data_IF_821269747619
#
_entry.id   IF_821269747619
#
_cell.length_a   1.000
_cell.length_b   1.000
_cell.length_c   1.000
_cell.angle_alpha   90.00
_cell.angle_beta   90.00
_cell.angle_gamma   90.00
#
_symmetry.space_group_name_H-M   'P 1'
#
loop_
_entity.id
_entity.type
_entity.pdbx_description
1 polymer ?
#
# COMPACT_ATOMS: atom_id res chain seq x y z
N UNK A 1 18.24 -30.90 29.22
CA UNK A 1 17.27 -31.27 30.40
C UNK A 1 17.24 -32.26 31.12
N UNK A 2 16.86 -31.84 32.51
CA UNK A 2 16.85 -32.73 33.46
C UNK A 2 15.51 -33.74 33.00
N UNK A 3 15.49 -34.90 32.50
CA UNK A 3 14.31 -35.63 33.06
C UNK A 3 13.64 -35.69 34.43
N UNK A 4 12.43 -35.51 34.53
CA UNK A 4 11.88 -36.21 35.83
C UNK A 4 11.66 -37.38 35.62
N UNK A 5 12.00 -37.72 37.03
CA UNK A 5 11.97 -39.11 37.32
C UNK A 5 10.86 -40.00 37.14
N UNK A 6 11.16 -40.98 36.97
CA UNK A 6 9.49 -42.00 36.73
C UNK A 6 8.92 -41.85 38.27
N UNK A 7 7.69 -42.44 37.91
CA UNK A 7 6.36 -42.13 39.51
C UNK A 7 7.06 -43.43 40.14
N UNK A 8 7.50 -44.54 39.35
CA UNK A 8 8.24 -45.67 40.20
C UNK A 8 9.58 -45.56 41.22
N UNK A 9 10.03 -44.63 40.45
CA UNK A 9 11.84 -44.13 40.47
C UNK A 9 11.38 -43.07 42.40
N UNK A 10 10.83 -42.21 42.12
CA UNK A 10 9.93 -41.20 43.47
C UNK A 10 9.52 -42.36 44.30
N UNK A 11 8.60 -43.08 43.72
CA UNK A 11 7.84 -44.28 45.36
C UNK A 11 9.32 -44.93 45.56
N UNK A 12 9.83 -45.53 44.73
CA UNK A 12 10.75 -46.23 46.03
C UNK A 12 12.28 -45.44 46.34
N UNK A 13 12.37 -43.86 46.13
CA UNK A 13 13.06 -43.41 46.84
C UNK A 13 12.58 -42.41 48.41
N UNK A 14 11.21 -42.36 48.46
CA UNK A 14 9.95 -42.30 49.07
C UNK A 14 10.25 -43.28 50.47
N UNK A 15 9.83 -44.44 49.62
CA UNK A 15 10.04 -45.73 50.78
C UNK A 15 11.03 -45.62 51.59
N UNK A 16 12.02 -45.69 50.51
CA UNK A 16 13.78 -45.62 51.14
C UNK A 16 13.89 -44.37 52.54
N UNK A 17 13.59 -43.72 52.08
CA UNK A 17 13.55 -42.02 53.28
C UNK A 17 12.76 -42.35 54.11
N UNK A 18 11.15 -42.89 54.16
CA UNK A 18 10.64 -43.69 55.01
C UNK A 18 11.22 -44.33 56.02
N UNK A 19 11.96 -45.60 55.66
CA UNK A 19 12.74 -46.58 56.21
C UNK A 19 13.57 -45.84 56.95
N UNK A 20 15.10 -45.06 56.55
CA UNK A 20 15.75 -44.26 56.88
C UNK A 20 15.02 -43.11 58.22
N UNK A 21 14.15 -42.79 58.28
CA UNK A 21 13.31 -42.02 59.08
C UNK A 21 12.84 -42.73 59.86
N UNK A 22 12.47 -44.52 60.06
CA UNK A 22 12.22 -45.14 61.32
C UNK A 22 13.39 -45.72 61.87
N UNK A 23 14.32 -46.11 60.86
CA UNK A 23 15.47 -46.88 61.55
C UNK A 23 16.31 -45.42 62.14
N UNK A 24 16.39 -43.92 62.00
CA UNK A 24 16.79 -43.19 63.02
C UNK A 24 16.13 -43.06 64.44
N UNK A 25 14.91 -42.85 64.18
CA UNK A 25 14.14 -43.16 65.64
C UNK A 25 13.99 -44.11 66.11
N UNK A 26 14.12 -45.38 65.42
CA UNK A 26 14.85 -46.20 66.76
C UNK A 26 16.08 -46.92 66.73
N UNK A 27 16.82 -45.98 66.39
CA UNK A 27 18.49 -45.92 66.88
C UNK A 27 19.25 -47.14 66.53
N UNK A 28 18.55 -47.87 65.53
CA UNK A 28 18.87 -48.93 64.69
C UNK A 28 20.01 -48.12 63.10
N UNK A 29 21.38 -48.84 63.23
CA UNK A 29 21.55 -48.40 61.99
C UNK A 29 21.69 -50.11 60.71
N UNK A 30 20.26 -49.86 59.83
CA UNK A 30 20.04 -51.07 59.45
C UNK A 30 20.62 -50.47 57.68
N UNK A 31 20.55 -49.26 57.63
CA UNK A 31 21.27 -48.75 56.44
C UNK A 31 21.76 -47.83 56.59
N UNK A 32 22.97 -47.33 56.01
CA UNK A 32 23.86 -45.88 56.10
C UNK A 32 23.68 -45.40 54.47
N UNK A 33 23.53 -44.62 54.00
CA UNK A 33 23.82 -43.45 52.67
C UNK A 33 25.15 -42.91 52.89
N UNK A 34 25.86 -43.68 51.84
CA UNK A 34 27.43 -42.79 51.25
C UNK A 34 27.42 -42.62 50.07
N UNK A 35 27.55 -41.24 49.95
CA UNK A 35 27.39 -40.55 48.24
C UNK A 35 26.38 -40.98 47.42
N UNK A 36 24.98 -40.97 48.09
CA UNK A 36 23.90 -41.48 47.46
C UNK A 36 23.71 -43.11 47.10
N UNK A 37 24.40 -43.48 47.70
CA UNK A 37 23.95 -45.01 47.83
C UNK A 37 23.53 -45.63 48.96
N UNK A 38 22.66 -46.76 49.21
CA UNK A 38 22.74 -47.95 50.07
C UNK A 38 23.79 -48.41 50.63
N UNK A 39 24.49 -48.22 51.53
CA UNK A 39 25.08 -49.32 52.47
C UNK A 39 24.57 -50.22 53.22
N UNK A 40 24.63 -51.40 53.35
CA UNK A 40 24.32 -51.98 54.27
C UNK A 40 25.25 -52.50 55.83
N UNK A 41 25.13 -52.34 56.69
CA UNK A 41 26.10 -52.41 58.07
C UNK A 41 26.20 -54.07 57.89
N UNK A 42 27.54 -54.62 57.97
CA UNK A 42 27.67 -56.18 58.60
C UNK A 42 28.15 -57.45 57.46
N UNK A 43 27.69 -58.19 57.49
CA UNK A 43 27.67 -59.59 56.22
C UNK A 43 27.72 -59.08 55.03
N UNK A 44 26.40 -58.50 54.93
CA UNK A 44 25.48 -58.33 53.41
C UNK A 44 25.94 -56.84 53.34
N UNK A 45 26.41 -55.70 53.88
CA UNK A 45 27.32 -54.84 53.09
C UNK A 45 28.73 -54.91 52.93
N UNK A 46 29.43 -56.09 53.67
CA UNK A 46 30.47 -56.39 52.79
C UNK A 46 30.41 -57.60 51.60
N UNK A 47 29.46 -58.53 51.71
CA UNK A 47 29.26 -59.07 50.14
C UNK A 47 28.65 -58.06 49.12
N UNK A 48 28.28 -56.90 49.64
CA UNK A 48 27.40 -55.74 48.45
C UNK A 48 29.31 -55.03 48.30
N UNK A 49 30.65 -54.78 48.84
CA UNK A 49 31.83 -54.42 48.72
C UNK A 49 32.08 -55.56 47.80
N UNK A 50 32.08 -56.87 47.61
CA UNK A 50 33.03 -57.65 46.94
C UNK A 50 31.94 -57.72 45.56
N UNK A 51 30.90 -57.55 45.49
CA UNK A 51 30.10 -57.25 43.87
C UNK A 51 30.32 -56.24 43.51
N UNK A 52 30.87 -54.86 44.24
CA UNK A 52 31.14 -53.51 43.79
C UNK A 52 32.55 -53.57 42.89
N UNK A 53 33.64 -54.38 43.49
CA UNK A 53 35.04 -54.45 43.51
C UNK A 53 35.38 -54.23 41.77
N UNK A 54 36.21 -53.11 41.42
CA UNK A 54 36.31 -53.37 39.56
C UNK A 54 37.12 -54.71 39.50
N UNK A 55 36.74 -54.57 38.23
CA UNK A 55 36.93 -56.23 37.50
C UNK A 55 38.31 -56.52 37.64
N UNK A 56 39.35 -55.92 37.47
CA UNK A 56 40.55 -56.54 38.04
C UNK A 56 40.89 -56.71 39.56
N UNK A 57 40.33 -56.22 40.81
CA UNK A 57 40.16 -56.07 41.88
C UNK A 57 39.62 -58.05 42.26
N UNK A 58 38.69 -57.77 41.25
CA UNK A 58 37.78 -59.61 41.05
C UNK A 58 38.62 -60.43 40.87
N UNK A 59 39.23 -59.99 39.21
CA UNK A 59 39.97 -61.39 39.12
C UNK A 59 41.05 -61.66 39.56
N UNK A 60 42.05 -60.17 40.33
CA UNK A 60 43.08 -60.53 41.25
C UNK A 60 42.76 -61.24 42.68
N UNK A 61 41.67 -61.11 43.10
CA UNK A 61 40.97 -61.87 43.96
C UNK A 61 40.76 -63.82 43.46
N UNK A 62 39.98 -63.76 42.56
CA UNK A 62 39.66 -65.14 42.08
C UNK A 62 40.77 -65.88 41.35
N UNK A 63 41.63 -65.12 41.01
CA UNK A 63 43.17 -65.69 40.89
C UNK A 63 44.15 -65.93 42.13
N UNK A 64 43.66 -65.05 42.97
CA UNK A 64 44.21 -65.59 44.54
C UNK A 64 43.70 -66.65 45.16
N UNK A 65 42.43 -66.69 44.65
CA UNK A 65 41.48 -68.00 45.38
C UNK A 65 42.18 -69.31 44.73
N UNK A 66 42.26 -69.52 42.95
CA UNK A 66 42.68 -70.24 42.88
C UNK A 66 44.11 -70.93 42.81
N UNK A 67 45.05 -69.93 43.52
CA UNK A 67 46.36 -70.15 43.91
C UNK A 67 46.29 -71.08 45.12
N UNK A 68 45.54 -70.47 46.35
CA UNK A 68 44.94 -71.23 47.70
C UNK A 68 44.23 -72.07 47.78
N UNK A 69 43.92 -72.67 46.43
CA UNK A 69 42.64 -73.60 45.89
C UNK A 69 43.43 -74.82 45.66
N UNK A 70 44.41 -74.64 44.76
CA UNK A 70 45.64 -75.65 44.64
C UNK A 70 46.68 -75.50 45.46
N UNK A 71 46.80 -75.14 46.75
CA UNK A 71 47.31 -75.23 47.83
C UNK A 71 46.99 -76.06 48.72
N UNK A 72 45.88 -76.31 48.95
CA UNK A 72 44.84 -76.94 49.62
C UNK A 72 45.44 -78.71 49.80
N UNK A 73 45.73 -79.88 49.00
CA UNK A 73 46.17 -80.84 48.74
C UNK A 73 47.46 -80.39 49.58
N UNK A 74 48.01 -80.17 49.62
CA UNK A 74 49.57 -79.95 50.32
C UNK A 74 49.49 -79.67 52.12
N UNK A 75 48.75 -78.50 51.95
CA UNK A 75 48.12 -78.38 53.46
C UNK A 75 47.79 -79.52 54.11
N UNK A 76 46.63 -80.45 53.48
CA UNK A 76 45.85 -81.26 54.03
C UNK A 76 47.06 -82.59 53.85
N UNK A 77 48.74 -82.56 53.88
CA UNK A 77 49.28 -83.32 53.65
C UNK A 77 49.65 -84.60 53.51
N UNK A 78 48.69 -84.30 51.69
CA UNK A 78 49.02 -85.45 50.77
C UNK A 78 50.37 -85.56 49.82
N UNK A 79 50.99 -86.39 50.08
CA UNK A 79 52.75 -86.52 49.88
C UNK A 79 52.27 -87.81 48.43
N UNK A 80 53.36 -87.45 47.06
CA UNK A 80 53.86 -88.41 46.38
C UNK A 80 52.89 -87.57 45.16
N UNK A 81 52.54 -88.39 43.72
CA UNK A 81 52.41 -88.15 42.57
C UNK A 81 50.51 -88.08 42.86
N UNK A 82 49.89 -88.49 43.24
CA UNK A 82 48.45 -88.24 44.13
C UNK A 82 47.98 -86.90 43.99
N UNK A 83 49.30 -86.05 45.14
CA UNK A 83 48.67 -84.68 45.59
C UNK A 83 49.40 -83.65 44.43
N UNK A 84 50.44 -84.03 42.78
CA UNK A 84 50.66 -83.27 42.42
C UNK A 84 49.25 -83.08 41.33
N UNK A 85 48.15 -84.34 40.99
CA UNK A 85 47.93 -84.82 40.19
C UNK A 85 46.28 -83.94 40.88
N UNK A 86 46.03 -83.77 41.89
CA UNK A 86 44.91 -83.20 43.12
C UNK A 86 45.15 -81.81 42.53
N UNK A 87 46.17 -81.03 42.66
CA UNK A 87 46.93 -79.84 42.58
C UNK A 87 46.44 -79.39 41.20
N UNK A 88 46.95 -79.73 39.95
CA UNK A 88 46.90 -79.74 38.61
C UNK A 88 45.03 -79.87 38.34
N UNK A 89 44.15 -80.92 38.74
CA UNK A 89 42.91 -80.50 38.75
C UNK A 89 41.68 -79.18 39.50
N UNK A 90 42.10 -79.39 40.67
CA UNK A 90 41.72 -78.01 41.51
C UNK A 90 42.28 -76.97 40.76
N UNK A 91 43.54 -76.91 40.05
CA UNK A 91 44.09 -75.49 39.73
C UNK A 91 43.26 -75.41 37.75
N UNK A 92 43.24 -76.34 37.45
CA UNK A 92 42.71 -76.43 36.49
C UNK A 92 41.00 -75.93 36.53
N UNK A 93 40.39 -76.63 36.92
CA UNK A 93 39.01 -76.12 37.56
C UNK A 93 38.52 -74.70 38.12
N UNK A 94 39.60 -74.20 38.43
CA UNK A 94 39.71 -72.85 39.22
C UNK A 94 39.85 -71.90 38.20
N UNK A 95 40.30 -72.41 37.24
CA UNK A 95 40.86 -71.07 35.75
C UNK A 95 39.71 -71.86 34.71
N UNK A 96 39.47 -72.38 34.63
CA UNK A 96 38.04 -72.97 33.76
C UNK A 96 36.61 -72.21 34.56
N UNK A 97 36.78 -71.76 36.23
CA UNK A 97 35.84 -71.04 36.45
C UNK A 97 35.85 -69.49 36.49
N UNK A 98 37.21 -69.06 36.58
CA UNK A 98 37.78 -67.85 36.17
C UNK A 98 37.27 -67.47 35.29
N UNK A 99 37.81 -68.35 33.96
CA UNK A 99 37.40 -67.83 32.40
C UNK A 99 36.17 -67.50 32.47
N UNK A 100 35.06 -68.64 32.46
CA UNK A 100 33.93 -68.83 32.29
C UNK A 100 32.91 -67.43 33.09
N UNK A 101 33.30 -67.32 34.54
CA UNK A 101 33.14 -65.64 34.52
C UNK A 101 33.69 -64.47 34.42
N UNK A 102 35.07 -64.42 33.33
CA UNK A 102 35.76 -63.65 32.51
C UNK A 102 34.39 -63.14 31.42
N UNK A 103 34.36 -64.73 30.88
CA UNK A 103 33.61 -64.42 29.28
C UNK A 103 32.35 -64.26 29.87
N UNK A 104 31.51 -64.58 30.61
CA UNK A 104 29.99 -64.27 30.77
C UNK A 104 30.21 -62.51 31.00
N UNK A 105 30.63 -62.45 32.05
CA UNK A 105 30.23 -60.87 32.84
C UNK A 105 30.85 -60.02 32.07
N UNK A 106 32.21 -60.09 31.09
CA UNK A 106 33.05 -59.22 30.46
C UNK A 106 32.42 -59.03 29.35
N UNK A 107 32.97 -60.28 28.58
CA UNK A 107 32.64 -60.36 27.24
C UNK A 107 31.30 -60.40 26.76
N UNK A 108 30.53 -60.94 27.44
CA UNK A 108 29.20 -61.27 27.25
C UNK A 108 28.16 -58.92 27.33
N UNK A 109 29.35 -58.62 28.18
CA UNK A 109 28.53 -57.42 28.40
C UNK A 109 29.30 -56.39 26.96
N UNK A 110 30.68 -56.54 27.01
CA UNK A 110 31.28 -56.09 25.76
C UNK A 110 30.32 -55.96 24.53
N UNK A 111 29.96 -57.58 23.92
CA UNK A 111 29.12 -57.12 23.05
C UNK A 111 27.81 -56.80 23.15
N UNK A 112 27.14 -56.09 24.32
CA UNK A 112 26.15 -55.98 24.14
C UNK A 112 26.01 -54.49 23.98
N UNK A 113 27.43 -53.72 24.83
CA UNK A 113 27.60 -52.32 24.05
C UNK A 113 28.10 -52.32 23.09
N UNK A 114 29.03 -53.11 21.86
CA UNK A 114 28.89 -53.37 20.61
C UNK A 114 28.05 -53.07 19.70
N UNK A 115 26.97 -53.88 19.91
CA UNK A 115 25.60 -53.84 19.70
C UNK A 115 24.96 -52.63 19.72
N UNK A 116 25.06 -51.71 20.91
CA UNK A 116 24.38 -50.93 21.06
C UNK A 116 24.98 -49.37 20.29
N UNK A 117 26.48 -49.53 20.11
CA UNK A 117 27.24 -48.72 19.64
C UNK A 117 27.08 -48.67 18.00
N UNK A 118 27.06 -50.09 17.59
CA UNK A 118 26.32 -50.20 16.04
C UNK A 118 25.07 -49.75 16.22
N UNK A 119 24.32 -49.90 16.86
CA UNK A 119 22.62 -49.22 16.02
C UNK A 119 22.70 -47.67 16.63
N UNK A 120 23.49 -47.34 17.35
CA UNK A 120 23.65 -45.66 17.29
C UNK A 120 24.12 -45.37 15.64
N UNK A 121 25.35 -46.05 15.51
CA UNK A 121 26.21 -45.68 14.32
C UNK A 121 25.52 -46.12 13.26
N UNK A 122 24.76 -47.14 12.74
CA UNK A 122 23.24 -47.39 12.31
C UNK A 122 21.91 -46.27 12.23
N UNK A 123 22.09 -45.44 12.74
CA UNK A 123 20.84 -44.38 12.71
C UNK A 123 19.52 -45.16 13.37
N UNK A 124 20.07 -45.95 14.23
CA UNK A 124 18.71 -46.07 15.12
C UNK A 124 18.98 -46.25 16.66
N UNK A 125 18.11 -45.06 17.13
CA UNK A 125 18.36 -44.15 18.03
C UNK A 125 17.37 -44.89 18.94
N UNK A 126 16.29 -45.83 18.63
CA UNK A 126 15.15 -46.25 19.28
C UNK A 126 15.85 -46.85 20.26
N UNK A 127 16.68 -47.54 19.83
CA UNK A 127 16.91 -48.85 21.36
C UNK A 127 17.72 -48.34 22.59
N UNK A 128 17.16 -48.92 23.76
CA UNK A 128 17.66 -48.91 24.88
C UNK A 128 18.66 -49.57 25.37
N UNK A 129 19.36 -49.39 26.10
CA UNK A 129 20.55 -50.25 26.40
C UNK A 129 19.99 -50.08 28.08
N UNK A 130 20.43 -50.82 29.14
CA UNK A 130 19.63 -51.22 30.15
C UNK A 130 21.46 -51.32 31.31
N UNK A 131 21.75 -50.26 31.74
CA UNK A 131 23.19 -50.07 32.26
C UNK A 131 22.91 -51.33 33.30
N UNK A 132 22.10 -51.84 34.12
CA UNK A 132 22.13 -52.70 34.70
C UNK A 132 22.49 -54.35 34.82
N UNK A 133 22.18 -54.95 32.91
CA UNK A 133 23.11 -55.92 32.59
C UNK A 133 24.58 -55.66 32.22
N UNK A 134 25.01 -54.55 32.33
CA UNK A 134 26.11 -54.56 31.90
C UNK A 134 27.50 -54.54 33.41
N UNK A 135 28.26 -55.10 32.75
CA UNK A 135 29.39 -55.44 34.03
C UNK A 135 29.70 -53.61 34.78
N UNK A 136 30.25 -53.14 36.45
CA UNK A 136 29.94 -52.06 36.73
C UNK A 136 31.67 -51.25 36.26
N UNK A 137 32.24 -52.22 35.57
CA UNK A 137 33.50 -51.85 34.90
C UNK A 137 33.41 -51.09 33.55
N UNK A 138 32.21 -51.74 32.82
CA UNK A 138 31.82 -50.58 31.41
C UNK A 138 30.72 -49.65 31.66
N UNK A 139 30.15 -49.10 33.11
CA UNK A 139 29.10 -48.44 33.46
C UNK A 139 29.62 -46.83 33.07
N UNK A 140 30.86 -47.01 33.06
CA UNK A 140 31.30 -45.08 32.32
C UNK A 140 30.88 -45.27 30.67
N UNK A 141 31.47 -46.46 30.12
CA UNK A 141 31.66 -46.38 28.82
C UNK A 141 30.00 -46.37 28.14
N UNK A 142 28.83 -46.98 28.86
CA UNK A 142 27.22 -47.12 28.76
C UNK A 142 26.88 -45.91 28.82
N UNK A 143 26.85 -45.13 29.47
CA UNK A 143 26.43 -43.71 30.33
C UNK A 143 27.54 -43.13 28.98
N UNK A 144 28.26 -42.78 28.61
CA UNK A 144 28.28 -42.19 27.36
C UNK A 144 28.35 -42.53 26.36
N UNK A 145 27.75 -43.60 25.73
CA UNK A 145 26.65 -43.80 24.86
C UNK A 145 25.80 -43.40 24.84
N UNK A 146 24.80 -43.72 25.80
CA UNK A 146 23.72 -43.30 25.99
C UNK A 146 23.51 -41.76 25.85
N UNK A 147 24.10 -40.97 26.51
CA UNK A 147 24.69 -39.61 26.46
C UNK A 147 24.80 -39.15 25.03
N UNK A 148 25.59 -39.56 23.95
CA UNK A 148 26.01 -39.68 22.87
C UNK A 148 24.28 -40.10 22.31
N UNK A 149 23.65 -40.81 22.47
CA UNK A 149 22.23 -41.13 21.87
C UNK A 149 21.19 -39.70 22.31
N UNK A 150 21.61 -39.50 23.21
CA UNK A 150 20.42 -38.55 23.66
C UNK A 150 20.66 -37.65 23.33
N UNK A 151 21.93 -36.80 23.39
CA UNK A 151 22.28 -35.63 22.37
C UNK A 151 21.79 -35.73 20.55
N UNK A 152 22.39 -36.92 20.34
CA UNK A 152 21.87 -36.87 18.74
C UNK A 152 20.12 -36.83 18.64
N UNK A 153 19.18 -37.90 19.72
CA UNK A 153 17.95 -37.96 19.50
C UNK A 153 17.40 -36.33 19.46
N UNK A 154 18.09 -35.24 20.63
CA UNK A 154 17.62 -34.39 20.64
C UNK A 154 17.88 -32.84 19.30
N UNK A 155 19.21 -33.24 18.78
CA UNK A 155 19.48 -32.55 17.64
C UNK A 155 18.74 -33.15 16.76
N UNK A 156 18.65 -34.30 15.98
CA UNK A 156 17.61 -35.13 15.10
C UNK A 156 16.63 -34.55 15.31
N UNK A 157 15.72 -34.29 16.69
CA UNK A 157 14.29 -33.93 16.91
C UNK A 157 14.41 -32.67 16.56
N UNK A 158 15.12 -31.09 16.98
CA UNK A 158 15.02 -30.53 16.84
C UNK A 158 14.91 -29.91 14.85
N UNK A 159 16.13 -30.73 14.56
CA UNK A 159 16.71 -30.31 13.11
C UNK A 159 15.18 -30.91 12.29
N UNK A 160 14.79 -31.91 12.60
CA UNK A 160 12.85 -32.02 12.19
C UNK A 160 12.01 -31.19 12.34
N UNK A 161 12.20 -30.50 13.41
CA UNK A 161 10.88 -29.32 13.69
C UNK A 161 11.09 -28.33 13.05
N UNK A 162 12.22 -28.04 13.05
CA UNK A 162 12.83 -27.18 12.04
C UNK A 162 12.32 -27.01 10.64
N UNK A 163 12.97 -28.24 9.98
CA UNK A 163 12.14 -28.60 8.75
C UNK A 163 10.71 -28.45 8.58
N UNK A 164 10.08 -28.87 9.25
CA UNK A 164 8.63 -28.75 9.53
C UNK A 164 8.11 -27.29 9.83
N UNK A 165 8.77 -26.28 10.14
CA UNK A 165 8.63 -24.77 10.13
C UNK A 165 9.47 -24.14 9.10
N UNK A 166 10.33 -24.56 7.95
CA UNK A 166 10.73 -24.09 7.22
C UNK A 166 9.50 -24.49 5.49
N UNK A 167 8.98 -25.74 6.17
CA UNK A 167 7.92 -25.97 4.69
C UNK A 167 6.75 -25.26 5.03
N UNK A 168 6.48 -25.00 6.10
CA UNK A 168 5.50 -23.80 6.52
C UNK A 168 5.79 -22.39 5.82
N UNK A 169 6.96 -22.52 6.44
CA UNK A 169 7.24 -20.44 6.12
C UNK A 169 7.14 -20.27 4.33
N UNK A 170 7.08 -21.60 4.04
CA UNK A 170 7.88 -21.75 2.15
C UNK A 170 6.58 -21.85 1.97
N UNK A 171 5.74 -22.47 2.27
CA UNK A 171 4.32 -22.44 1.40
C UNK A 171 3.87 -20.74 1.89
N UNK A 172 3.19 -20.22 3.10
CA UNK A 172 2.75 -19.23 3.13
C UNK A 172 3.77 -18.01 2.16
N UNK A 173 4.99 -17.92 2.08
CA UNK A 173 5.86 -17.41 1.01
C UNK A 173 5.19 -17.21 -0.53
N UNK A 174 4.86 -18.55 -0.64
CA UNK A 174 4.16 -18.91 -1.89
C UNK A 174 3.27 -18.77 -2.33
N UNK A 175 1.63 -18.75 -1.04
CA UNK A 175 0.37 -18.22 -1.03
C UNK A 175 0.73 -16.64 -1.49
N UNK A 176 1.56 -15.87 -0.22
CA UNK A 176 1.34 -14.50 0.16
C UNK A 176 2.14 -14.01 -1.73
N UNK A 177 3.46 -14.73 -2.58
CA UNK A 177 3.36 -14.33 -3.88
C UNK A 177 2.58 -14.16 -4.98
N UNK A 178 1.60 -15.26 -5.04
CA UNK A 178 0.57 -15.69 -5.67
C UNK A 178 -1.13 -14.52 -5.66
N UNK A 179 -0.83 -13.56 -4.39
CA UNK A 179 -1.46 -12.92 -3.63
C UNK A 179 -1.15 -11.52 -4.36
N UNK A 180 0.43 -11.20 -4.23
CA UNK A 180 1.28 -9.67 -4.81
C UNK A 180 1.21 -10.39 -6.44
N UNK A 181 1.20 -11.29 -6.84
CA UNK A 181 1.10 -11.56 -8.24
C UNK A 181 -0.75 -10.93 -8.83
N UNK A 182 -1.47 -11.61 -7.93
CA UNK A 182 -2.96 -11.30 -8.27
C UNK A 182 -3.38 -9.36 -8.53
N UNK A 183 -2.48 -8.79 -7.38
CA UNK A 183 -2.72 -7.39 -7.17
C UNK A 183 -2.13 -6.96 -8.27
N UNK A 184 -0.83 -7.27 -8.33
CA UNK A 184 0.51 -6.64 -10.14
C UNK A 184 -0.49 -6.54 -10.93
N UNK A 185 -1.48 -7.81 -11.21
CA UNK A 185 -1.85 -7.73 -12.60
C UNK A 185 -3.19 -6.34 -12.58
N UNK A 186 -3.98 -6.74 -11.16
CA UNK A 186 -4.90 -5.53 -11.30
C UNK A 186 -4.22 -4.11 -11.26
N UNK A 187 -3.85 -3.87 -10.50
CA UNK A 187 -2.55 -2.57 -10.80
C UNK A 187 -2.23 -2.33 -12.06
N UNK A 188 -1.87 -3.23 -12.96
CA UNK A 188 -1.74 -3.08 -14.57
C UNK A 188 -2.55 -2.93 -15.12
N UNK A 189 -3.80 -3.25 -15.02
CA UNK A 189 -4.84 -3.17 -15.49
C UNK A 189 -5.62 -1.55 -15.51
N UNK A 190 -5.38 -1.63 -13.62
CA UNK A 190 -5.95 0.30 -13.39
C UNK A 190 -4.95 0.98 -14.26
N UNK A 191 -3.56 1.03 -14.00
CA UNK A 191 -2.85 1.63 -15.07
C UNK A 191 -3.23 2.23 -16.08
N UNK A 192 -3.19 0.77 -17.35
CA UNK A 192 -4.12 1.09 -18.22
C UNK A 192 -5.15 2.12 -18.67
N UNK A 193 -5.88 1.67 -17.88
CA UNK A 193 -7.14 2.48 -17.65
C UNK A 193 -7.65 3.98 -17.48
N UNK A 194 -6.22 4.16 -16.37
CA UNK A 194 -5.41 5.37 -16.14
C UNK A 194 -4.73 6.24 -17.25
N UNK A 195 -4.20 5.49 -17.72
CA UNK A 195 -3.07 5.92 -18.87
C UNK A 195 -4.52 6.53 -20.36
N UNK A 196 -5.08 5.89 -20.40
CA UNK A 196 -6.27 6.10 -21.34
C UNK A 196 -7.61 7.16 -21.13
N UNK A 197 -7.51 7.18 -19.78
CA UNK A 197 -8.54 8.09 -19.57
C UNK A 197 -7.26 9.80 -19.18
N UNK A 198 -5.80 9.68 -18.87
CA UNK A 198 -4.87 11.19 -19.30
C UNK A 198 -4.62 11.39 -20.43
N UNK A 199 -4.57 10.12 -21.54
CA UNK A 199 -4.88 10.80 -23.02
C UNK A 199 -6.15 11.20 -23.14
N UNK A 200 -8.01 10.86 -23.19
CA UNK A 200 -8.87 11.96 -23.23
C UNK A 200 -8.46 13.04 -22.52
N UNK A 201 -8.31 13.15 -21.05
CA UNK A 201 -8.05 14.67 -20.69
C UNK A 201 -7.14 15.33 -21.49
N UNK A 202 -6.10 14.77 -21.63
CA UNK A 202 -5.10 15.61 -22.32
C UNK A 202 -6.13 16.12 -24.25
N UNK A 203 -6.71 15.16 -24.50
CA UNK A 203 -7.26 15.96 -26.14
C UNK A 203 -8.31 16.97 -25.31
N UNK A 204 -9.12 17.04 -24.60
CA UNK A 204 -9.68 17.69 -24.16
C UNK A 204 -9.11 18.86 -23.22
N UNK A 205 -8.48 18.91 -22.54
CA UNK A 205 -7.72 20.01 -22.68
C UNK A 205 -6.98 20.82 -24.06
N UNK A 206 -6.30 20.31 -25.09
CA UNK A 206 -6.06 20.65 -26.10
C UNK A 206 -7.07 22.01 -26.48
N UNK A 207 -8.51 20.89 -26.89
CA UNK A 207 -9.43 21.50 -27.91
C UNK A 207 -10.04 22.41 -26.88
N UNK A 208 -10.10 22.68 -25.26
CA UNK A 208 -9.99 23.74 -24.84
C UNK A 208 -9.48 24.82 -25.04
N UNK A 209 -8.16 24.41 -25.41
CA UNK A 209 -7.02 25.37 -25.59
C UNK A 209 -7.70 26.39 -26.92
N UNK A 210 -7.65 25.15 -27.69
CA UNK A 210 -8.15 25.48 -29.53
C UNK A 210 -9.41 26.73 -29.09
N UNK A 211 -10.20 26.15 -28.61
CA UNK A 211 -11.76 26.71 -28.47
C UNK A 211 -11.76 28.05 -28.01
N UNK A 212 -10.90 27.93 -26.63
CA UNK A 212 -10.42 29.23 -26.12
C UNK A 212 -10.12 30.23 -26.69
N UNK A 213 -8.95 29.99 -27.62
CA UNK A 213 -8.60 30.69 -28.81
C UNK A 213 -9.34 31.39 -29.62
N UNK A 214 -10.43 30.69 -30.06
CA UNK A 214 -11.25 30.62 -31.40
C UNK A 214 -12.13 31.93 -30.67
N UNK A 215 -12.49 31.27 -29.56
CA UNK A 215 -12.93 32.47 -28.59
C UNK A 215 -12.72 34.07 -28.82
N UNK A 216 -11.76 34.00 -28.05
CA UNK A 216 -10.75 35.38 -28.24
C UNK A 216 -10.71 36.04 -29.60
N UNK A 217 -10.76 35.39 -30.35
CA UNK A 217 -10.69 36.09 -31.93
C UNK A 217 -12.18 36.46 -32.25
N UNK A 218 -12.90 35.45 -32.09
CA UNK A 218 -14.39 36.23 -31.98
C UNK A 218 -14.95 37.18 -31.73
N UNK A 219 -14.66 37.35 -30.19
CA UNK A 219 -14.73 38.44 -29.23
C UNK A 219 -14.00 39.71 -30.10
N UNK A 220 -12.87 39.63 -29.44
CA UNK A 220 -12.09 40.80 -30.29
C UNK A 220 -12.61 41.12 -31.88
N UNK A 221 -12.90 40.24 -32.76
CA UNK A 221 -13.81 40.86 -33.97
C UNK A 221 -15.39 41.53 -33.62
N UNK A 222 -15.61 41.59 -32.27
CA UNK A 222 -17.07 41.50 -32.33
C UNK A 222 -16.94 42.68 -31.79
N UNK A 223 -16.14 43.45 -30.96
CA UNK A 223 -15.78 44.39 -29.98
C UNK A 223 -15.22 45.55 -31.20
N UNK A 224 -14.67 45.07 -32.55
CA UNK A 224 -14.26 45.96 -33.28
C UNK A 224 -15.95 46.49 -34.10
N UNK A 225 -16.48 45.61 -34.60
CA UNK A 225 -18.17 45.55 -34.96
C UNK A 225 -18.85 46.22 -34.21
N UNK A 226 -18.91 46.22 -32.98
CA UNK A 226 -19.77 46.82 -32.31
C UNK A 226 -18.85 48.56 -32.10
N UNK A 227 -17.71 48.71 -32.08
CA UNK A 227 -17.43 50.17 -32.07
C UNK A 227 -17.50 50.70 -33.36
N UNK A 228 -17.35 49.84 -34.43
CA UNK A 228 -17.85 50.57 -35.65
C UNK A 228 -19.43 51.18 -35.91
N UNK A 229 -20.04 50.28 -35.35
CA UNK A 229 -21.46 50.54 -34.98
C UNK A 229 -21.70 51.68 -34.04
N UNK A 230 -20.72 51.75 -33.58
CA UNK A 230 -21.48 52.85 -32.17
C UNK A 230 -20.76 53.92 -32.76
N UNK A 231 -19.72 53.90 -33.82
CA UNK A 231 -19.42 55.48 -34.46
C UNK A 231 -20.18 55.92 -35.48
N UNK A 232 -20.82 54.75 -36.31
CA UNK A 232 -21.87 55.02 -37.56
C UNK A 232 -22.82 55.93 -36.37
N UNK A 233 -23.44 55.37 -35.15
CA UNK A 233 -24.51 56.03 -34.83
C UNK A 233 -24.51 57.05 -34.06
N UNK A 234 -23.24 57.22 -33.62
CA UNK A 234 -22.97 59.07 -33.23
C UNK A 234 -22.44 59.69 -34.57
N UNK A 235 -22.64 59.24 -35.51
CA UNK A 235 -22.42 60.26 -36.82
C UNK A 235 -24.34 60.40 -37.34
N UNK A 236 -24.74 59.78 -37.24
CA UNK A 236 -26.40 59.41 -37.70
C UNK A 236 -27.01 60.66 -36.55
N UNK A 237 -26.22 60.28 -35.23
CA UNK A 237 -26.61 61.30 -34.49
C UNK A 237 -26.48 63.27 -34.68
N UNK A 238 -25.38 63.34 -34.93
CA UNK A 238 -24.78 64.61 -35.39
C UNK A 238 -25.36 65.17 -36.84
N UNK A 239 -25.89 64.07 -37.39
CA UNK A 239 -26.79 64.03 -38.78
C UNK A 239 -28.15 65.08 -37.92
N UNK A 240 -28.81 63.78 -37.06
CA UNK A 240 -30.53 64.43 -36.57
C UNK A 240 -30.02 66.04 -35.86
N UNK A 241 -29.19 66.39 -34.83
CA UNK A 241 -29.03 67.82 -34.64
C UNK A 241 -28.62 68.49 -35.46
N UNK A 242 -27.64 68.22 -36.78
CA UNK A 242 -27.98 69.21 -37.93
C UNK A 242 -29.47 69.58 -38.40
N UNK A 243 -29.65 68.54 -38.31
CA UNK A 243 -31.37 68.90 -39.11
C UNK A 243 -32.60 69.55 -38.13
N UNK A 244 -31.97 68.80 -37.03
CA UNK A 244 -33.23 69.86 -35.88
C UNK A 244 -32.55 71.45 -35.97
N UNK A 245 -31.53 71.83 -35.70
CA UNK A 245 -30.85 73.05 -35.61
C UNK A 245 -31.61 73.48 -37.09
N UNK A 246 -31.36 73.36 -38.76
CA UNK A 246 -31.76 73.58 -39.66
C UNK A 246 -33.31 73.89 -39.85
N UNK A 247 -33.92 73.19 -39.12
CA UNK A 247 -35.77 73.11 -39.01
C UNK A 247 -36.02 74.41 -38.21
N UNK A 248 -35.48 74.22 -37.26
CA UNK A 248 -35.33 75.19 -36.51
C UNK A 248 -35.66 76.41 -37.07
N UNK A 249 -34.37 76.96 -37.94
CA UNK A 249 -34.03 77.91 -38.63
C UNK A 249 -35.13 78.32 -39.55
N UNK A 250 -35.29 77.16 -40.16
CA UNK A 250 -36.36 77.31 -41.59
C UNK A 250 -37.82 77.87 -40.70
N UNK A 251 -38.22 77.32 -39.57
CA UNK A 251 -38.99 78.10 -38.61
C UNK A 251 -39.15 79.32 -37.62
N UNK A 252 -37.96 79.84 -37.52
CA UNK A 252 -37.68 81.17 -37.73
C UNK A 252 -38.01 82.07 -38.96
N UNK A 253 -38.01 81.63 -40.57
CA UNK A 253 -37.95 82.19 -41.38
C UNK A 253 -39.33 82.43 -41.71
N UNK A 254 -40.32 81.12 -41.44
CA UNK A 254 -41.47 81.13 -41.58
C UNK A 254 -42.44 82.22 -40.84
N UNK A 255 -41.96 82.22 -39.49
CA UNK A 255 -42.43 83.24 -38.80
C UNK A 255 -42.25 84.07 -39.25
N UNK A 256 -41.07 85.23 -39.87
CA UNK A 256 -40.55 86.11 -40.61
C UNK A 256 -41.77 86.78 -42.02
N UNK A 257 -42.21 85.47 -42.75
CA UNK A 257 -43.11 85.24 -43.84
C UNK A 257 -44.30 85.51 -43.11
N UNK A 258 -44.95 85.00 -42.12
CA UNK A 258 -46.57 85.42 -41.36
C UNK A 258 -46.50 86.56 -41.08
N UNK A 259 -45.19 86.84 -40.51
CA UNK A 259 -45.10 88.40 -40.26
C UNK A 259 -45.14 89.67 -41.22
N UNK A 260 -44.84 89.51 -42.57
CA UNK A 260 -44.87 89.84 -43.79
C UNK A 260 -46.10 89.84 -44.52
N UNK A 261 -46.42 88.41 -44.33
CA UNK A 261 -48.16 88.58 -44.86
C UNK A 261 -49.13 89.25 -44.04
N UNK A 262 -49.14 89.22 -42.56
CA UNK A 262 -49.55 90.05 -42.02
C UNK A 262 -49.73 91.40 -41.54
N UNK A 263 -48.42 91.97 -42.18
CA UNK A 263 -48.33 93.22 -42.55
C UNK A 263 -48.50 94.00 -44.02
N UNK A 264 -48.35 93.07 -44.88
CA UNK A 264 -48.95 93.29 -46.60
C UNK A 264 -50.45 93.27 -46.22
N UNK A 265 -51.19 92.16 -45.30
CA UNK A 265 -52.91 92.27 -45.09
C UNK A 265 -52.99 93.77 -44.49
N UNK A 266 -52.15 94.11 -43.70
CA UNK A 266 -52.56 95.53 -43.17
C UNK A 266 -52.61 96.62 -44.16
N UNK A 267 -51.53 96.61 -44.60
CA UNK A 267 -51.22 97.42 -46.14
C UNK A 267 -52.62 97.67 -47.02
N UNK A 268 -52.78 96.49 -47.55
CA UNK A 268 -53.65 96.23 -48.37
C UNK A 268 -55.34 96.50 -47.98
N UNK A 269 -55.59 96.63 -46.73
CA UNK A 269 -56.25 96.69 -45.97
C UNK A 269 -56.73 98.45 -45.77
N UNK A 270 -55.15 99.14 -45.38
CA UNK A 270 -55.43 100.11 -45.93
C UNK A 270 -55.42 101.49 -46.86
N UNK A 271 -55.42 100.65 -47.60
CA UNK A 271 -55.39 100.97 -49.68
C UNK A 271 -56.77 100.51 -50.23
N UNK A 272 -57.23 99.96 -49.57
CA UNK A 272 -58.36 99.61 -49.53
C UNK A 272 -60.22 100.13 -49.00
N UNK A 273 -59.20 101.20 -47.72
CA UNK A 273 -59.88 102.01 -47.27
C UNK A 273 -59.78 103.43 -48.04
N UNK A 274 -58.65 103.84 -48.55
CA UNK A 274 -58.54 104.90 -49.07
C UNK A 274 -59.19 104.72 -50.38
N UNK A 275 -58.88 103.64 -51.41
CA UNK A 275 -59.75 103.50 -52.19
C UNK A 275 -61.41 103.91 -51.98
N UNK A 276 -61.99 103.41 -51.50
CA UNK A 276 -63.36 103.41 -50.72
C UNK A 276 -63.28 104.79 -50.57
N UNK A 277 -62.79 105.76 -49.95
CA UNK A 277 -62.88 107.23 -49.88
C UNK A 277 -62.44 108.13 -50.64
N UNK A 278 -61.79 107.77 -52.24
CA UNK A 278 -61.63 108.17 -53.54
C UNK A 278 -63.14 108.19 -54.20
N UNK A 279 -63.94 106.97 -54.03
CA UNK A 279 -65.10 106.91 -54.27
C UNK A 279 -64.90 106.38 -55.86
N UNK A 280 -65.75 107.03 -57.36
CA UNK A 280 -65.67 106.67 -58.52
C UNK A 280 -64.40 106.11 -59.05
N UNK A 281 -63.31 107.14 -58.11
CA UNK A 281 -61.83 107.38 -59.18
C UNK A 281 -61.13 106.14 -58.46
N UNK A 282 -61.59 105.73 -57.26
CA UNK A 282 -61.10 104.61 -56.26
C UNK A 282 -61.25 103.58 -56.93
N UNK A 283 -62.21 102.89 -57.69
CA UNK A 283 -62.79 101.66 -57.93
C UNK A 283 -61.80 100.69 -58.36
N UNK A 284 -60.71 101.20 -59.22
CA UNK A 284 -59.61 100.25 -59.95
C UNK A 284 -58.60 99.51 -58.74
N UNK A 285 -58.31 100.65 -58.00
CA UNK A 285 -57.43 100.68 -56.69
C UNK A 285 -57.94 99.66 -55.77
N UNK A 286 -59.33 99.74 -55.57
CA UNK A 286 -59.84 98.93 -54.59
C UNK A 286 -60.12 97.31 -54.85
N UNK A 287 -60.11 96.66 -56.11
CA UNK A 287 -59.90 95.24 -56.63
C UNK A 287 -58.79 95.26 -56.57
N UNK A 288 -57.61 95.95 -57.11
CA UNK A 288 -55.94 95.52 -56.28
C UNK A 288 -56.12 95.44 -55.26
N UNK A 289 -56.47 96.13 -54.35
CA UNK A 289 -56.32 96.09 -52.99
C UNK A 289 -56.76 94.83 -52.29
N UNK A 290 -58.38 94.10 -53.18
CA UNK A 290 -58.70 93.04 -52.86
C UNK A 290 -58.14 92.23 -52.81
N UNK A 291 -57.72 92.06 -54.49
CA UNK A 291 -56.40 90.60 -54.59
C UNK A 291 -54.92 90.54 -53.65
N UNK A 292 -54.12 91.92 -53.44
CA UNK A 292 -53.53 91.73 -52.60
C UNK A 292 -53.74 91.55 -51.17
N UNK A 293 -54.91 91.78 -50.33
CA UNK A 293 -55.17 91.06 -49.27
C UNK A 293 -55.83 89.91 -49.16
N UNK A 294 -56.41 89.02 -50.10
CA UNK A 294 -56.56 88.01 -50.58
C UNK A 294 -55.64 86.82 -50.80
N UNK A 295 -54.16 87.55 -51.23
CA UNK A 295 -52.87 86.90 -51.70
C UNK A 295 -52.09 87.30 -50.34
N UNK A 296 -52.30 87.69 -49.65
CA UNK A 296 -51.67 88.28 -48.21
C UNK A 296 -52.40 86.90 -46.78
N UNK A 297 -53.65 86.65 -46.98
CA UNK A 297 -54.63 85.78 -45.85
C UNK A 297 -54.31 84.72 -46.77
N UNK A 298 -53.89 84.25 -47.84
CA UNK A 298 -53.54 82.91 -48.25
C UNK A 298 -52.16 82.55 -48.24
N UNK A 299 -50.91 83.72 -48.22
CA UNK A 299 -49.92 83.89 -47.76
C UNK A 299 -49.58 83.60 -46.21
N UNK A 300 -50.48 83.46 -45.28
CA UNK A 300 -50.31 83.36 -44.10
C UNK A 300 -51.16 82.28 -43.90
N UNK A 301 -52.16 82.20 -44.66
CA UNK A 301 -52.14 80.49 -44.60
C UNK A 301 -51.32 78.99 -44.24
N UNK A 302 -51.10 79.39 -45.59
CA UNK A 302 -49.68 78.89 -45.96
C UNK A 302 -48.53 78.67 -44.76
N UNK A 303 -48.16 79.71 -44.83
CA UNK A 303 -47.24 80.02 -43.83
C UNK A 303 -47.39 79.17 -42.57
N UNK A 304 -48.24 79.43 -41.87
CA UNK A 304 -49.26 78.26 -40.84
C UNK A 304 -49.49 77.48 -40.79
N UNK A 305 -49.53 76.71 -42.06
CA UNK A 305 -49.49 74.73 -42.37
C UNK A 305 -47.92 74.68 -42.23
N UNK A 306 -46.86 75.49 -42.85
CA UNK A 306 -46.03 75.07 -42.82
C UNK A 306 -45.00 75.09 -41.50
N UNK A 307 -45.43 76.17 -40.83
CA UNK A 307 -45.01 76.47 -39.01
C UNK A 307 -45.18 75.23 -38.72
N UNK A 308 -46.45 74.56 -38.82
CA UNK A 308 -47.16 73.04 -38.16
C UNK A 308 -46.03 72.00 -38.55
N UNK A 309 -46.32 71.75 -39.82
CA UNK A 309 -45.50 70.68 -40.22
C UNK A 309 -43.90 70.76 -40.13
N UNK A 310 -43.35 71.76 -40.10
CA UNK A 310 -41.99 72.18 -39.31
C UNK A 310 -41.67 71.74 -37.60
N UNK A 311 -43.00 72.28 -37.32
CA UNK A 311 -42.96 72.15 -35.65
C UNK A 311 -43.07 70.15 -35.31
N UNK A 312 -43.90 69.72 -36.28
CA UNK A 312 -44.22 67.85 -36.48
C UNK A 312 -42.68 67.75 -36.45
N UNK A 313 -41.27 68.14 -37.96
CA UNK A 313 -40.70 67.49 -38.07
C UNK A 313 -39.54 67.70 -37.04
N UNK A 314 -39.55 68.79 -36.37
CA UNK A 314 -38.77 69.44 -35.15
C UNK A 314 -38.90 68.15 -33.99
N UNK A 315 -39.83 67.81 -33.48
CA UNK A 315 -40.46 66.82 -32.85
C UNK A 315 -39.57 65.58 -32.83
N UNK A 316 -40.26 65.16 -34.36
CA UNK A 316 -39.84 63.49 -35.03
C UNK A 316 -38.13 63.25 -35.04
N UNK A 317 -37.26 64.31 -35.40
CA UNK A 317 -36.24 64.43 -35.17
C UNK A 317 -35.27 64.54 -33.62
N UNK A 318 -36.02 65.31 -32.82
CA UNK A 318 -35.96 65.00 -31.27
C UNK A 318 -35.62 63.79 -30.61
N UNK A 319 -36.70 63.06 -31.27
CA UNK A 319 -37.37 61.78 -30.61
C UNK A 319 -36.62 60.61 -31.32
N UNK A 320 -35.87 61.25 -32.72
CA UNK A 320 -34.82 60.06 -33.25
C UNK A 320 -33.40 60.29 -32.77
N UNK A 321 -33.03 61.55 -32.28
CA UNK A 321 -31.78 61.69 -31.32
C UNK A 321 -31.92 61.11 -30.38
N UNK A 322 -32.71 61.39 -29.33
CA UNK A 322 -33.05 60.32 -28.60
C UNK A 322 -32.45 58.47 -28.75
N UNK A 323 -33.44 58.10 -29.40
CA UNK A 323 -33.21 56.86 -29.90
C UNK A 323 -31.81 56.85 -30.65
N UNK A 324 -31.10 57.27 -30.76
CA UNK A 324 -29.36 57.25 -31.24
C UNK A 324 -29.06 57.40 -30.00
N UNK A 325 -29.02 58.38 -29.08
CA UNK A 325 -28.50 58.07 -27.73
C UNK A 325 -28.51 57.25 -26.95
N UNK A 326 -29.87 56.89 -27.04
CA UNK A 326 -30.30 54.96 -26.39
C UNK A 326 -29.43 53.93 -26.68
N UNK A 327 -29.50 54.47 -28.62
CA UNK A 327 -28.48 53.15 -29.18
C UNK A 327 -27.02 52.79 -29.09
N UNK A 328 -26.46 54.07 -29.00
CA UNK A 328 -24.99 54.55 -28.35
C UNK A 328 -24.86 53.81 -27.15
N UNK A 329 -25.53 54.12 -26.16
CA UNK A 329 -25.12 53.49 -24.95
C UNK A 329 -25.50 51.86 -24.65
N UNK A 330 -26.76 51.41 -25.55
CA UNK A 330 -26.67 49.68 -25.60
C UNK A 330 -25.59 49.42 -26.26
N UNK A 331 -25.02 50.18 -27.33
CA UNK A 331 -23.47 49.45 -28.21
C UNK A 331 -22.31 49.65 -26.68
N UNK A 332 -22.18 50.97 -26.39
CA UNK A 332 -21.17 50.60 -25.52
C UNK A 332 -21.47 49.67 -23.98
N UNK A 333 -22.39 49.42 -24.02
CA UNK A 333 -22.46 47.82 -22.88
C UNK A 333 -22.05 46.88 -23.52
N UNK A 334 -22.14 46.28 -25.11
CA UNK A 334 -22.20 45.33 -25.61
C UNK A 334 -20.75 45.44 -25.40
N UNK A 335 -20.23 46.69 -26.26
CA UNK A 335 -18.45 46.62 -26.08
C UNK A 335 -17.70 46.16 -24.76
N UNK A 336 -18.17 46.84 -23.49
CA UNK A 336 -17.52 46.07 -22.51
C UNK A 336 -17.92 45.11 -21.99
N UNK A 337 -19.37 44.61 -22.48
CA UNK A 337 -19.84 42.89 -22.01
C UNK A 337 -18.53 41.97 -22.50
N UNK A 338 -18.45 42.24 -24.25
CA UNK A 338 -17.02 41.48 -25.05
C UNK A 338 -15.87 41.80 -24.27
N UNK A 339 -15.39 42.91 -23.53
CA UNK A 339 -14.48 43.24 -23.32
C UNK A 339 -14.23 42.23 -21.52
N UNK A 340 -15.02 42.20 -21.06
CA UNK A 340 -15.16 41.18 -19.66
C UNK A 340 -15.44 39.30 -20.31
N UNK A 341 -15.49 39.58 -21.56
CA UNK A 341 -15.68 37.76 -22.07
C UNK A 341 -14.36 37.31 -22.87
N UNK A 342 -13.58 38.91 -23.21
CA UNK A 342 -12.01 38.41 -23.34
C UNK A 342 -11.15 38.05 -22.09
N UNK A 343 -11.99 38.87 -20.66
CA UNK A 343 -10.88 38.95 -20.03
C UNK A 343 -11.22 37.13 -19.52
N UNK A 344 -12.37 36.40 -18.93
CA UNK A 344 -12.46 34.95 -18.58
C UNK A 344 -11.82 34.40 -19.67
N UNK A 345 -12.22 34.28 -20.70
CA UNK A 345 -11.40 33.54 -22.01
C UNK A 345 -10.01 33.70 -21.82
N UNK A 346 -8.89 34.95 -21.13
CA UNK A 346 -7.70 34.80 -20.79
C UNK A 346 -7.08 34.05 -19.68
N UNK A 347 -8.00 33.98 -18.51
CA UNK A 347 -8.03 33.40 -17.56
C UNK A 347 -8.20 32.14 -18.11
N UNK A 348 -9.58 31.12 -18.89
CA UNK A 348 -9.54 30.25 -19.14
C UNK A 348 -7.94 29.51 -19.75
N UNK A 349 -7.53 30.44 -21.08
CA UNK A 349 -6.63 29.71 -21.38
C UNK A 349 -5.35 30.01 -20.32
N UNK A 350 -5.17 30.40 -19.48
CA UNK A 350 -4.44 30.34 -18.16
C UNK A 350 -4.55 28.87 -17.69
N UNK A 351 -5.60 28.73 -17.20
CA UNK A 351 -5.42 27.78 -16.05
C UNK A 351 -5.69 26.43 -17.18
N UNK A 352 -5.84 26.23 -18.62
CA UNK A 352 -5.75 25.30 -19.49
C UNK A 352 -4.00 24.86 -20.04
N UNK A 353 -3.33 25.98 -19.73
CA UNK A 353 -2.06 25.33 -20.07
C UNK A 353 -1.42 25.39 -18.49
N UNK A 354 -1.65 25.94 -17.47
CA UNK A 354 -1.56 25.25 -16.27
C UNK A 354 -1.82 23.56 -16.08
N UNK A 355 -3.05 23.22 -16.66
CA UNK A 355 -3.79 21.84 -16.62
C UNK A 355 -2.74 20.85 -17.54
N UNK A 356 -2.18 21.56 -18.92
CA UNK A 356 -1.74 20.65 -19.89
C UNK A 356 0.14 20.24 -19.14
N UNK A 357 0.33 21.20 -18.09
CA UNK A 357 1.80 21.26 -17.62
C UNK A 357 1.09 19.96 -16.38
N UNK A 358 0.59 19.88 -15.85
CA UNK A 358 -0.34 19.08 -15.10
C UNK A 358 -0.54 17.58 -15.20
N UNK A 359 -1.41 17.39 -16.09
CA UNK A 359 -1.59 16.14 -17.21
C UNK A 359 -0.12 15.46 -17.45
N UNK A 360 1.25 16.71 -17.96
CA UNK A 360 2.78 15.98 -18.31
C UNK A 360 3.04 15.07 -17.17
N UNK A 361 2.96 15.90 -15.52
CA UNK A 361 3.10 15.24 -14.81
C UNK A 361 2.66 14.07 -14.35
N UNK A 362 1.39 14.05 -14.57
CA UNK A 362 0.63 12.69 -13.88
C UNK A 362 1.08 11.50 -15.23
N UNK A 363 0.86 11.77 -16.03
CA UNK A 363 1.59 11.21 -17.18
C UNK A 363 2.99 10.39 -17.08
N UNK A 364 4.05 10.85 -16.62
CA UNK A 364 5.53 10.94 -16.29
C UNK A 364 5.04 10.18 -14.76
N UNK A 365 4.91 10.13 -13.56
CA UNK A 365 3.91 9.76 -12.49
C UNK A 365 3.70 8.02 -12.89
N UNK A 366 2.36 7.69 -14.28
CA UNK A 366 2.08 6.42 -14.81
C UNK A 366 2.64 5.97 -14.82
N UNK A 367 4.16 6.27 -15.62
CA UNK A 367 4.90 6.11 -16.63
C UNK A 367 6.15 4.99 -15.59
N UNK A 368 6.09 6.05 -14.63
CA UNK A 368 7.23 5.44 -13.36
C UNK A 368 6.47 4.14 -12.73
N UNK A 369 5.11 4.19 -12.44
CA UNK A 369 3.99 3.30 -11.80
C UNK A 369 4.29 2.02 -12.31
N UNK A 370 3.97 2.22 -13.77
CA UNK A 370 4.09 1.06 -14.80
C UNK A 370 5.99 0.07 -15.06
N UNK A 371 6.90 0.94 -14.84
CA UNK A 371 8.04 0.54 -15.01
C UNK A 371 8.27 -0.10 -13.21
N UNK A 372 7.61 0.20 -11.76
CA UNK A 372 7.38 -0.40 -11.16
C UNK A 372 6.77 -1.78 -10.44
N UNK A 373 5.63 -1.46 -11.34
CA UNK A 373 4.39 -2.70 -11.61
C UNK A 373 4.95 -4.17 -12.50
N UNK A 374 5.91 -3.75 -13.81
CA UNK A 374 6.64 -4.85 -14.04
C UNK A 374 7.96 -4.91 -13.54
N UNK A 375 8.23 -4.53 -12.52
CA UNK A 375 9.64 -4.89 -11.67
C UNK A 375 9.06 -5.73 -10.72
N UNK A 376 7.48 -5.81 -10.07
CA UNK A 376 7.19 -6.23 -9.29
C UNK A 376 7.06 -7.73 -9.81
N UNK A 377 5.87 -7.49 -10.73
CA UNK A 377 5.77 -9.20 -11.54
C UNK A 377 7.37 -9.81 -11.91
N UNK A 378 8.15 -9.25 -12.10
CA UNK A 378 9.44 -9.83 -11.96
C UNK A 378 9.62 -10.36 -10.85
N UNK A 379 9.72 -9.87 -9.98
CA UNK A 379 10.05 -10.48 -8.56
C UNK A 379 9.19 -11.23 -7.87
N UNK A 380 7.70 -11.54 -8.20
CA UNK A 380 7.22 -12.29 -7.63
C UNK A 380 7.48 -13.87 -8.34
N UNK A 381 7.71 -13.35 -9.62
CA UNK A 381 8.33 -14.83 -10.17
C UNK A 381 9.48 -15.25 -9.41
N UNK A 382 10.14 -14.59 -9.42
CA UNK A 382 11.96 -14.68 -8.76
C UNK A 382 11.36 -15.30 -7.51
N UNK A 383 10.19 -14.94 -6.53
CA UNK A 383 9.77 -14.91 -5.06
C UNK A 383 9.42 -16.49 -5.32
N UNK A 384 8.44 -16.63 -6.01
CA UNK A 384 7.73 -18.28 -6.66
C UNK A 384 9.20 -19.77 -6.67
N UNK A 385 9.54 -18.59 -7.48
CA UNK A 385 11.01 -19.38 -7.87
C UNK A 385 11.68 -20.34 -6.81
N UNK A 386 12.19 -18.82 -5.92
CA UNK A 386 13.02 -19.15 -4.78
C UNK A 386 12.10 -20.19 -3.57
N UNK A 387 10.97 -20.19 -3.54
CA UNK A 387 9.62 -20.70 -2.53
C UNK A 387 9.93 -22.45 -2.85
N UNK A 388 9.76 -22.73 -4.42
CA UNK A 388 9.91 -24.06 -4.71
C UNK A 388 11.63 -24.52 -4.72
N UNK A 389 12.28 -23.64 -4.94
CA UNK A 389 13.48 -23.95 -4.26
C UNK A 389 13.86 -24.66 -3.25
N UNK A 390 13.24 -23.36 -2.16
CA UNK A 390 13.46 -23.93 -0.84
C UNK A 390 12.71 -25.49 -0.30
N UNK A 391 11.42 -25.09 -0.66
CA UNK A 391 10.75 -26.24 -0.32
C UNK A 391 11.07 -27.98 -1.06
N UNK A 392 12.04 -27.75 -2.49
CA UNK A 392 12.83 -29.28 -3.33
C UNK A 392 14.18 -29.21 -1.61
N UNK A 393 14.95 -28.06 -1.49
CA UNK A 393 16.19 -28.28 -0.24
C UNK A 393 15.45 -28.97 1.12
N UNK A 394 14.23 -28.38 1.29
CA UNK A 394 13.39 -28.82 2.72
C UNK A 394 13.12 -30.39 2.35
N UNK A 395 12.53 -30.63 1.70
CA UNK A 395 12.01 -32.15 1.55
C UNK A 395 13.22 -33.03 0.83
N UNK A 396 14.51 -32.27 0.54
CA UNK A 396 16.06 -33.02 0.68
C UNK A 396 16.20 -33.85 2.20
N UNK A 397 16.54 -32.27 3.33
CA UNK A 397 16.87 -32.63 4.38
C UNK A 397 16.14 -33.55 5.32
N UNK A 398 14.63 -33.39 4.88
CA UNK A 398 13.30 -34.16 5.53
C UNK A 398 14.20 -35.35 5.28
N UNK A 399 14.24 -36.04 4.41
CA UNK A 399 14.73 -37.46 3.45
C UNK A 399 16.09 -37.77 4.45
N UNK A 400 17.22 -36.76 4.52
CA UNK A 400 18.02 -37.26 4.80
C UNK A 400 18.15 -37.43 6.28
N UNK A 401 17.24 -36.69 7.05
CA UNK A 401 17.02 -37.39 8.46
C UNK A 401 16.11 -38.07 9.12
N UNK A 402 15.65 -38.32 7.81
CA UNK A 402 13.92 -39.79 8.35
C UNK A 402 15.29 -41.34 8.57
N UNK A 403 16.65 -41.12 7.54
CA UNK A 403 17.46 -42.20 8.12
C UNK A 403 17.57 -42.49 9.86
N UNK A 404 17.64 -41.44 10.73
CA UNK A 404 17.60 -41.73 11.71
C UNK A 404 16.15 -42.42 12.46
N UNK A 405 15.97 -43.65 13.08
CA UNK A 405 14.99 -44.16 13.68
C UNK A 405 15.04 -43.49 15.30
N UNK A 406 14.24 -42.42 15.47
CA UNK A 406 13.95 -41.88 16.81
C UNK A 406 12.83 -43.02 17.91
N UNK A 407 12.13 -43.54 17.33
CA UNK A 407 11.09 -44.43 17.86
C UNK A 407 10.85 -45.71 17.40
#
# INVERSE_FOLDING_TARGET
MRTKPGRAEVQQAEALYARLRSDLAAQRETIRLHHGRVVYPGMRGALQRLQQLSATQSLALMLLGVVLLGMLPRWLGWQGALAWGAQLALMGVGCAGVLAWFHGRIVGGMRTVERFAGDIAGCNLATTLDSAQCAPSLAPLVRGLQQIQVNLRAVVGDVRNEIAGFLRSTEEIAQGGHDLYRRTEAQAANLQETAAAMEELSSTVRQTADTSSAVARGSNQSAEVARAGGLAVQQVGQAMHAIEQSSRKVGEIVSVIEGIAFQTNLLALNAAVEAARAGEQGRGFAVVAGEVRALAQRSAGAAKEIRALIGTSVSQVADGSRQMDEAGQTIAEVVSSVSRVSELVREISQATAEQSIGIGQVNEAVTQLEAVTQQNAALVEQTAGSAEALKGNSLALSRSVQVFRLR
#
